data_IF_328722396594
#
_entry.id   IF_328722396594
#
_cell.length_a   1.000
_cell.length_b   1.000
_cell.length_c   1.000
_cell.angle_alpha   90.00
_cell.angle_beta   90.00
_cell.angle_gamma   90.00
#
_symmetry.space_group_name_H-M   'P 1'
#
loop_
_entity.id
_entity.type
_entity.pdbx_description
1 polymer ?
#
# COMPACT_ATOMS: atom_id res chain seq x y z
N UNK A 1 -9.72 33.82 -90.00
CA UNK A 1 -9.87 33.95 -88.82
C UNK A 1 -10.60 33.02 -87.54
N UNK A 2 -11.77 32.62 -88.19
CA UNK A 2 -12.50 32.02 -87.86
C UNK A 2 -12.27 30.20 -87.20
N UNK A 3 -11.58 29.84 -88.80
CA UNK A 3 -11.24 28.19 -88.40
C UNK A 3 -10.09 27.97 -88.02
N UNK A 4 -9.18 29.23 -87.69
CA UNK A 4 -7.94 29.39 -86.44
C UNK A 4 -8.56 29.08 -85.18
N UNK A 5 -9.34 29.79 -84.89
CA UNK A 5 -10.05 29.79 -83.48
C UNK A 5 -11.16 28.37 -83.05
N UNK A 6 -11.68 28.11 -83.67
CA UNK A 6 -12.29 26.83 -83.88
C UNK A 6 -11.30 25.35 -83.85
N UNK A 7 -10.02 25.95 -84.66
CA UNK A 7 -9.09 24.50 -84.54
C UNK A 7 -8.36 25.05 -82.91
N UNK A 8 -7.59 26.19 -82.85
CA UNK A 8 -7.35 26.34 -81.37
C UNK A 8 -8.56 25.61 -80.20
N UNK A 9 -9.61 26.05 -80.22
CA UNK A 9 -10.54 25.58 -79.17
C UNK A 9 -10.72 23.94 -79.58
N UNK A 10 -11.09 23.58 -80.46
CA UNK A 10 -10.68 21.91 -80.39
C UNK A 10 -9.30 21.15 -79.86
N UNK A 11 -8.47 21.78 -80.16
CA UNK A 11 -6.79 21.26 -78.99
C UNK A 11 -7.07 21.55 -78.31
N UNK A 12 -7.59 22.91 -77.48
CA UNK A 12 -7.52 23.07 -75.90
C UNK A 12 -8.60 21.60 -75.29
N UNK A 13 -9.96 21.54 -76.14
CA UNK A 13 -10.95 20.98 -75.69
C UNK A 13 -10.20 19.53 -75.12
N UNK A 14 -9.69 18.93 -76.61
CA UNK A 14 -9.07 17.58 -76.44
C UNK A 14 -7.80 17.55 -75.69
N UNK A 15 -7.15 18.42 -75.49
CA UNK A 15 -6.19 19.23 -74.38
C UNK A 15 -7.08 18.18 -72.52
N UNK A 16 -8.28 18.96 -72.41
CA UNK A 16 -8.95 18.97 -71.48
C UNK A 16 -9.62 17.65 -71.18
N UNK A 17 -10.22 16.94 -72.49
CA UNK A 17 -10.95 15.34 -72.52
C UNK A 17 -9.67 14.67 -72.21
N UNK A 18 -7.73 14.63 -72.41
CA UNK A 18 -7.24 13.53 -72.21
C UNK A 18 -6.83 13.79 -70.94
N UNK A 19 -6.65 14.77 -70.10
CA UNK A 19 -6.50 15.01 -68.88
C UNK A 19 -7.78 14.38 -67.83
N UNK A 20 -8.74 15.04 -68.31
CA UNK A 20 -10.14 13.95 -67.31
C UNK A 20 -9.97 12.96 -68.29
N UNK A 21 -9.92 12.12 -69.13
CA UNK A 21 -9.56 10.39 -69.31
C UNK A 21 -8.00 10.00 -68.43
N UNK A 22 -7.32 10.95 -67.92
CA UNK A 22 -6.81 9.99 -67.47
C UNK A 22 -6.17 10.30 -65.80
N UNK A 23 -7.13 11.39 -65.25
CA UNK A 23 -8.18 11.31 -63.87
C UNK A 23 -8.97 10.76 -63.74
N UNK A 24 -9.80 10.00 -64.58
CA UNK A 24 -10.75 8.78 -64.35
C UNK A 24 -10.37 7.79 -65.02
N UNK A 25 -9.39 7.51 -65.81
CA UNK A 25 -8.02 6.27 -65.46
C UNK A 25 -7.64 5.53 -64.82
N UNK A 26 -6.66 6.89 -63.63
CA UNK A 26 -6.51 6.84 -62.55
C UNK A 26 -7.18 6.75 -61.52
N UNK A 27 -8.64 7.49 -61.68
CA UNK A 27 -9.14 6.80 -60.70
C UNK A 27 -9.39 5.14 -60.15
N UNK A 28 -10.30 4.96 -61.80
CA UNK A 28 -10.54 3.43 -62.16
C UNK A 28 -9.64 2.91 -61.83
N UNK A 29 -8.06 2.77 -62.34
CA UNK A 29 -6.67 1.85 -61.66
C UNK A 29 -6.88 1.94 -60.04
N UNK A 30 -6.68 2.87 -59.27
CA UNK A 30 -6.94 3.03 -57.81
C UNK A 30 -8.26 1.76 -57.21
N UNK A 31 -9.24 2.39 -57.80
CA UNK A 31 -10.38 1.22 -57.76
C UNK A 31 -10.47 0.23 -58.03
N UNK A 32 -9.01 -0.14 -58.67
CA UNK A 32 -9.33 -1.65 -59.51
C UNK A 32 -7.81 -2.04 -58.34
N UNK A 33 -7.23 -1.55 -58.15
CA UNK A 33 -6.04 -1.94 -57.73
C UNK A 33 -5.98 -2.11 -56.10
N UNK A 34 -5.41 -0.95 -55.23
CA UNK A 34 -6.02 -0.25 -54.09
C UNK A 34 -7.20 -0.50 -52.90
N UNK A 35 -8.50 -1.00 -54.31
CA UNK A 35 -9.54 -1.47 -53.42
C UNK A 35 -9.72 -3.25 -53.58
N UNK A 36 -8.20 -3.43 -53.99
CA UNK A 36 -8.30 -5.03 -53.56
C UNK A 36 -8.16 -5.02 -51.70
N UNK A 37 -9.26 -5.96 -51.20
CA UNK A 37 -8.60 -6.14 -50.08
C UNK A 37 -7.44 -7.06 -49.45
N UNK A 38 -6.99 -7.76 -50.54
CA UNK A 38 -5.71 -8.73 -50.55
C UNK A 38 -4.44 -7.39 -50.93
N UNK A 39 -4.58 -6.96 -51.57
CA UNK A 39 -3.20 -5.71 -51.69
C UNK A 39 -2.60 -5.12 -50.78
N UNK A 40 -3.44 -4.58 -50.10
CA UNK A 40 -3.38 -3.81 -48.58
C UNK A 40 -2.59 -4.19 -47.64
N UNK A 41 -2.96 -5.67 -47.49
CA UNK A 41 -2.63 -6.42 -46.61
C UNK A 41 -1.26 -7.06 -46.73
N UNK A 42 -0.90 -7.70 -48.18
CA UNK A 42 0.21 -7.53 -49.02
C UNK A 42 1.25 -6.44 -48.66
N UNK A 43 0.93 -5.44 -49.15
CA UNK A 43 2.17 -4.11 -49.16
C UNK A 43 2.31 -4.27 -47.40
N UNK A 44 1.14 -4.20 -46.69
CA UNK A 44 2.13 -3.77 -45.03
C UNK A 44 2.89 -5.27 -44.96
N UNK A 45 2.78 -6.45 -45.52
CA UNK A 45 3.45 -7.47 -44.76
C UNK A 45 5.23 -7.37 -45.48
N UNK A 46 4.89 -6.32 -46.96
CA UNK A 46 6.00 -7.13 -47.54
C UNK A 46 6.66 -5.62 -47.06
N UNK A 47 6.04 -4.51 -46.66
CA UNK A 47 7.40 -3.44 -46.11
C UNK A 47 7.03 -3.97 -44.76
N UNK A 48 7.14 -5.09 -43.98
CA UNK A 48 7.48 -4.88 -42.75
C UNK A 48 6.74 -4.37 -41.82
N UNK A 49 5.77 -4.08 -41.94
CA UNK A 49 5.00 -2.67 -41.63
C UNK A 49 4.72 -3.08 -40.20
N UNK A 50 3.68 -4.66 -39.60
CA UNK A 50 3.89 -5.09 -38.35
C UNK A 50 5.44 -5.06 -37.38
N UNK A 51 6.15 -5.42 -38.23
CA UNK A 51 7.51 -5.34 -37.38
C UNK A 51 7.66 -3.98 -37.16
N UNK A 52 8.00 -2.81 -37.90
CA UNK A 52 7.93 -1.25 -37.60
C UNK A 52 7.12 -0.95 -36.53
N UNK A 53 5.83 -1.40 -36.50
CA UNK A 53 4.69 -1.11 -35.14
C UNK A 53 5.58 -1.32 -33.90
N UNK A 54 5.83 -2.71 -33.73
CA UNK A 54 6.54 -3.12 -32.49
C UNK A 54 8.15 -2.53 -31.89
N UNK A 55 8.77 -2.42 -33.02
CA UNK A 55 10.52 -1.89 -33.30
C UNK A 55 10.33 -0.59 -33.17
N UNK A 56 9.86 0.39 -33.53
CA UNK A 56 10.08 1.32 -33.57
C UNK A 56 8.76 2.03 -33.29
N UNK A 57 7.51 2.21 -33.41
CA UNK A 57 6.10 3.02 -33.10
C UNK A 57 5.96 2.63 -31.59
N UNK A 58 5.42 1.79 -30.97
CA UNK A 58 5.38 1.44 -29.87
C UNK A 58 6.28 2.03 -29.02
N UNK A 59 8.21 1.27 -29.36
CA UNK A 59 8.79 2.20 -27.82
C UNK A 59 8.65 4.00 -28.25
N UNK A 60 8.48 4.49 -28.96
CA UNK A 60 8.24 5.66 -29.58
C UNK A 60 7.09 6.16 -28.79
N UNK A 61 5.50 5.83 -28.66
CA UNK A 61 4.64 6.15 -27.82
C UNK A 61 5.09 5.61 -26.55
N UNK A 62 5.92 4.90 -25.95
CA UNK A 62 6.18 4.32 -24.88
C UNK A 62 7.16 5.59 -24.22
N UNK A 63 8.01 6.31 -25.23
CA UNK A 63 8.54 7.22 -24.59
C UNK A 63 7.79 8.46 -24.31
N UNK A 64 7.12 9.06 -24.92
CA UNK A 64 6.64 9.50 -24.76
C UNK A 64 5.44 9.72 -23.53
N UNK A 65 5.15 8.41 -22.67
CA UNK A 65 4.16 8.09 -22.01
C UNK A 65 4.84 7.71 -20.73
N UNK A 66 6.62 7.75 -20.80
CA UNK A 66 6.97 8.22 -20.16
C UNK A 66 7.38 9.39 -19.78
N UNK A 67 7.28 10.57 -20.38
CA UNK A 67 7.04 12.24 -20.47
C UNK A 67 5.52 12.93 -19.54
N UNK A 68 4.97 12.11 -19.65
CA UNK A 68 3.63 12.44 -19.35
C UNK A 68 3.84 13.45 -17.33
N UNK A 69 2.79 14.33 -17.40
CA UNK A 69 3.31 14.59 -16.26
C UNK A 69 2.46 14.24 -15.17
N UNK A 70 3.30 13.60 -13.89
CA UNK A 70 2.63 13.01 -12.86
C UNK A 70 1.18 13.29 -12.32
N UNK A 71 0.35 14.49 -12.48
CA UNK A 71 -0.46 15.01 -12.41
C UNK A 71 -1.88 14.12 -12.99
N UNK A 72 -1.25 13.49 -14.32
CA UNK A 72 -2.35 13.14 -15.43
C UNK A 72 -2.85 11.45 -14.99
N UNK A 73 -1.63 11.09 -13.85
CA UNK A 73 -2.23 9.41 -13.62
C UNK A 73 -3.45 9.74 -12.48
N UNK A 74 -4.05 11.01 -12.07
CA UNK A 74 -4.93 11.09 -10.37
C UNK A 74 -4.42 11.06 -8.97
N UNK A 75 -2.99 10.22 -8.93
CA UNK A 75 -2.59 10.54 -7.98
C UNK A 75 -1.52 11.34 -7.60
N UNK A 76 -1.11 12.33 -6.30
CA UNK A 76 -0.09 13.09 -6.09
C UNK A 76 1.37 12.05 -5.89
N UNK A 77 1.85 11.62 -7.13
CA UNK A 77 2.53 11.03 -7.24
C UNK A 77 3.95 12.42 -7.74
N UNK A 78 5.11 12.45 -6.66
CA UNK A 78 6.40 13.33 -6.82
C UNK A 78 7.27 12.85 -8.73
N UNK A 79 7.04 12.25 -9.00
CA UNK A 79 7.58 11.37 -10.90
C UNK A 79 6.37 10.69 -11.42
N UNK A 80 6.85 10.94 -12.41
CA UNK A 80 5.78 9.90 -13.54
C UNK A 80 6.26 8.31 -13.16
N UNK A 81 4.99 7.72 -12.62
CA UNK A 81 5.03 6.54 -12.45
C UNK A 81 5.80 5.65 -13.02
N UNK A 82 5.36 5.41 -14.40
CA UNK A 82 6.63 4.55 -15.35
C UNK A 82 7.97 5.40 -15.08
N UNK A 83 8.32 6.41 -15.13
CA UNK A 83 9.91 6.62 -14.76
C UNK A 83 10.62 6.54 -13.51
N UNK A 84 9.42 6.43 -12.09
CA UNK A 84 9.80 5.79 -10.80
C UNK A 84 9.99 4.66 -10.72
N UNK A 85 9.36 3.59 -11.47
CA UNK A 85 9.47 2.36 -11.86
C UNK A 85 11.10 1.74 -11.51
N UNK A 86 11.83 2.59 -13.04
CA UNK A 86 12.57 2.34 -13.35
C UNK A 86 12.81 1.48 -14.36
N UNK A 87 11.77 1.25 -15.24
CA UNK A 87 11.45 0.42 -16.21
C UNK A 87 12.01 1.27 -17.18
N UNK A 88 12.82 0.90 -18.50
CA UNK A 88 12.84 1.89 -19.63
C UNK A 88 11.92 1.18 -20.44
N UNK A 89 11.39 2.30 -21.52
CA UNK A 89 10.41 2.02 -22.74
C UNK A 89 10.64 0.90 -23.24
N UNK A 90 11.85 0.39 -23.78
CA UNK A 90 12.39 -1.04 -24.41
C UNK A 90 12.16 -2.03 -23.82
N UNK A 91 12.24 -2.17 -22.06
CA UNK A 91 11.43 -3.20 -21.27
C UNK A 91 10.29 -3.68 -21.71
N UNK A 92 9.32 -2.85 -21.59
CA UNK A 92 8.15 -2.75 -21.74
C UNK A 92 7.51 -2.96 -23.46
N UNK A 93 8.43 -2.50 -24.09
CA UNK A 93 7.88 -3.02 -25.82
C UNK A 93 8.35 -3.79 -25.95
N UNK A 94 9.42 -4.73 -25.34
CA UNK A 94 9.63 -5.72 -25.08
C UNK A 94 8.66 -6.98 -24.36
N UNK A 95 8.13 -6.77 -23.52
CA UNK A 95 6.90 -7.18 -23.06
C UNK A 95 5.96 -7.09 -23.90
N UNK A 96 5.27 -6.26 -24.66
CA UNK A 96 4.33 -6.39 -25.46
C UNK A 96 4.55 -7.36 -26.63
N UNK A 97 5.90 -6.93 -27.03
CA UNK A 97 6.23 -8.11 -28.26
C UNK A 97 6.34 -9.70 -28.22
N UNK A 98 6.24 -9.66 -26.69
CA UNK A 98 6.33 -11.39 -26.08
C UNK A 98 5.12 -11.53 -26.48
N UNK A 99 4.01 -10.60 -25.94
CA UNK A 99 2.83 -10.90 -25.76
C UNK A 99 1.73 -10.92 -27.27
N UNK A 100 2.41 -10.23 -27.81
CA UNK A 100 1.89 -9.58 -28.99
C UNK A 100 2.73 -9.48 -30.39
N UNK A 101 3.41 -10.97 -30.66
CA UNK A 101 4.58 -11.38 -31.74
C UNK A 101 3.67 -10.28 -33.10
N UNK A 102 4.72 -10.08 -34.14
CA UNK A 102 4.23 -9.63 -35.21
C UNK A 102 3.52 -10.50 -36.03
N UNK A 103 3.27 -11.49 -35.73
CA UNK A 103 2.31 -12.34 -36.60
C UNK A 103 0.82 -12.57 -36.42
N UNK A 104 1.56 -11.93 -34.73
CA UNK A 104 -0.43 -12.24 -34.17
C UNK A 104 -0.61 -11.01 -34.75
N UNK A 105 0.19 -10.01 -35.01
CA UNK A 105 -0.32 -8.81 -34.45
C UNK A 105 -1.34 -8.27 -36.10
N UNK A 106 -0.63 -8.82 -37.14
CA UNK A 106 -1.05 -9.14 -38.40
C UNK A 106 -2.59 -9.52 -38.40
N UNK A 107 -2.66 -10.86 -37.97
CA UNK A 107 -3.77 -11.92 -37.76
C UNK A 107 -4.97 -10.99 -36.97
N UNK A 108 -4.29 -10.18 -36.07
CA UNK A 108 -5.73 -9.13 -35.37
C UNK A 108 -6.02 -7.98 -36.46
N UNK A 109 -5.64 -7.22 -36.88
CA UNK A 109 -5.06 -5.74 -37.67
C UNK A 109 -5.67 -6.11 -39.13
N UNK A 110 -5.56 -7.51 -40.17
CA UNK A 110 -5.94 -8.32 -41.62
C UNK A 110 -7.63 -7.95 -41.81
N UNK A 111 -7.90 -8.63 -40.89
CA UNK A 111 -9.40 -8.94 -40.49
C UNK A 111 -10.17 -7.73 -41.06
N UNK A 112 -9.94 -6.54 -40.00
CA UNK A 112 -10.06 -5.51 -40.09
C UNK A 112 -9.90 -4.52 -41.00
N UNK A 113 -8.82 -4.33 -41.94
CA UNK A 113 -8.17 -3.68 -42.55
C UNK A 113 -9.66 -4.10 -43.92
N UNK A 114 -9.32 -5.23 -44.12
CA UNK A 114 -10.27 -5.92 -44.97
C UNK A 114 -11.25 -5.31 -45.20
N UNK A 115 -12.40 -5.48 -43.99
CA UNK A 115 -13.73 -5.48 -43.93
C UNK A 115 -13.46 -3.45 -44.03
N UNK A 116 -13.05 -3.01 -43.58
CA UNK A 116 -12.68 -1.45 -44.00
C UNK A 116 -12.69 -1.08 -45.65
N UNK A 117 -11.81 -1.95 -45.99
CA UNK A 117 -11.40 -1.92 -47.54
C UNK A 117 -13.13 -2.36 -48.28
N UNK A 118 -13.43 -2.99 -48.04
CA UNK A 118 -15.08 -4.06 -48.39
C UNK A 118 -16.11 -2.66 -48.29
N UNK A 119 -15.92 -2.11 -47.05
CA UNK A 119 -17.22 -0.98 -47.02
C UNK A 119 -16.91 0.11 -47.85
N UNK A 120 -15.94 0.78 -47.73
CA UNK A 120 -15.05 1.86 -48.59
C UNK A 120 -15.75 1.61 -50.25
N UNK A 121 -15.15 0.47 -50.43
CA UNK A 121 -15.53 0.03 -52.42
C UNK A 121 -17.13 0.07 -52.27
N UNK A 122 -17.51 0.02 -51.60
CA UNK A 122 -19.12 -0.72 -52.07
C UNK A 122 -19.39 -2.07 -52.17
N UNK A 123 -18.49 -3.13 -51.71
CA UNK A 123 -18.86 -4.61 -51.45
C UNK A 123 -19.67 -4.70 -49.95
N UNK A 124 -19.16 -4.25 -48.77
CA UNK A 124 -20.16 -4.52 -47.85
C UNK A 124 -20.74 -3.18 -47.50
N UNK A 125 -22.46 -2.90 -46.98
CA UNK A 125 -22.81 -2.02 -46.38
C UNK A 125 -23.06 -1.56 -45.22
N UNK A 126 -22.37 -2.76 -44.12
CA UNK A 126 -21.87 -2.57 -42.77
C UNK A 126 -20.48 -2.69 -42.49
N UNK A 127 -19.56 -2.30 -41.78
CA UNK A 127 -18.34 -2.65 -41.46
C UNK A 127 -18.37 -3.58 -39.81
N UNK A 128 -18.26 -4.82 -39.97
CA UNK A 128 -18.16 -5.64 -38.59
C UNK A 128 -16.61 -6.08 -38.70
N UNK A 129 -15.99 -5.39 -37.32
CA UNK A 129 -14.55 -5.54 -37.08
C UNK A 129 -14.80 -7.09 -35.77
N UNK A 130 -14.27 -7.70 -36.12
CA UNK A 130 -14.24 -8.81 -34.65
C UNK A 130 -12.77 -9.01 -34.64
N UNK A 131 -12.47 -8.45 -33.51
CA UNK A 131 -11.33 -8.77 -32.91
C UNK A 131 -10.56 -10.21 -31.77
N UNK A 132 -10.09 -11.10 -31.97
CA UNK A 132 -10.05 -12.45 -31.24
C UNK A 132 -9.05 -11.48 -30.26
N UNK A 133 -8.92 -10.48 -29.75
CA UNK A 133 -7.96 -10.46 -28.51
C UNK A 133 -7.62 -10.77 -27.33
N UNK A 134 -8.54 -11.82 -26.89
CA UNK A 134 -8.88 -11.78 -25.67
C UNK A 134 -7.52 -13.06 -24.98
N UNK A 135 -6.80 -14.00 -25.28
CA UNK A 135 -5.43 -14.81 -25.11
C UNK A 135 -4.60 -13.50 -25.45
N UNK A 136 -4.43 -12.35 -25.80
CA UNK A 136 -3.63 -11.55 -26.40
C UNK A 136 -3.34 -10.36 -25.19
N UNK A 137 -4.96 -10.15 -25.14
CA UNK A 137 -4.83 -9.51 -23.70
C UNK A 137 -4.48 -10.47 -22.08
N UNK A 138 -5.00 -11.59 -22.01
CA UNK A 138 -4.13 -12.37 -21.04
C UNK A 138 -2.78 -12.46 -20.86
N UNK A 139 -2.31 -12.23 -22.36
CA UNK A 139 -0.80 -12.46 -22.49
C UNK A 139 -0.04 -10.81 -21.82
N UNK A 140 -0.46 -9.78 -22.57
CA UNK A 140 -0.15 -8.99 -21.87
C UNK A 140 -0.02 -8.48 -20.63
N UNK A 141 -1.56 -9.12 -20.09
CA UNK A 141 -1.59 -8.61 -18.22
C UNK A 141 0.02 -9.47 -17.79
N UNK A 142 0.06 -10.89 -18.43
CA UNK A 142 1.64 -11.58 -18.00
C UNK A 142 2.47 -10.75 -17.87
N UNK A 143 2.78 -10.86 -19.24
CA UNK A 143 4.26 -9.79 -19.61
C UNK A 143 4.36 -8.67 -19.09
N UNK A 144 3.07 -7.88 -18.21
CA UNK A 144 3.51 -6.71 -17.53
C UNK A 144 3.76 -6.91 -16.58
N UNK A 145 3.03 -7.90 -15.66
CA UNK A 145 3.09 -8.20 -14.46
C UNK A 145 4.77 -9.14 -14.46
N UNK A 146 5.25 -9.56 -14.96
CA UNK A 146 6.21 -10.54 -14.84
C UNK A 146 7.73 -9.61 -15.24
N UNK A 147 7.81 -8.53 -16.28
CA UNK A 147 8.59 -7.37 -16.61
C UNK A 147 8.42 -6.20 -15.10
N UNK A 148 7.51 -6.21 -14.44
CA UNK A 148 7.48 -5.18 -13.37
C UNK A 148 8.32 -6.09 -12.18
N UNK A 149 8.00 -7.44 -12.02
CA UNK A 149 8.02 -7.99 -10.99
C UNK A 149 9.99 -8.54 -11.18
N UNK A 150 10.54 -8.69 -12.32
CA UNK A 150 11.71 -9.32 -12.55
C UNK A 150 13.26 -7.19 -12.45
N UNK A 151 12.31 -6.59 -13.12
CA UNK A 151 12.28 -5.47 -12.72
C UNK A 151 13.21 -4.91 -11.48
N UNK A 152 12.22 -5.12 -10.86
CA UNK A 152 11.82 -4.89 -9.06
C UNK A 152 11.13 -3.30 -9.10
N UNK A 153 10.59 -3.47 -10.26
CA UNK A 153 9.45 -1.95 -10.70
C UNK A 153 8.94 -1.31 -9.55
N UNK A 154 8.26 -2.93 -8.91
CA UNK A 154 7.09 -2.69 -7.59
C UNK A 154 7.82 -2.13 -6.19
N UNK A 155 8.96 -2.64 -6.29
CA UNK A 155 9.88 -2.48 -4.92
C UNK A 155 10.56 -0.64 -5.26
N UNK A 156 10.74 -0.94 -6.29
CA UNK A 156 11.15 1.26 -6.13
C UNK A 156 10.05 1.84 -6.19
N UNK A 157 8.91 1.23 -6.85
CA UNK A 157 7.35 2.21 -6.71
C UNK A 157 6.92 2.31 -5.26
N UNK A 158 7.66 1.34 -4.38
CA UNK A 158 6.76 1.20 -2.90
C UNK A 158 8.04 2.31 -2.07
N UNK A 159 8.99 2.64 -2.69
CA UNK A 159 10.26 2.97 -1.72
C UNK A 159 9.76 4.27 -2.45
N UNK A 160 9.79 4.89 -3.53
CA UNK A 160 9.76 6.20 -3.73
C UNK A 160 8.93 6.76 -4.02
N UNK A 161 7.63 6.60 -4.37
CA UNK A 161 6.12 6.81 -4.40
C UNK A 161 5.02 6.98 -3.29
N UNK A 162 5.18 5.52 -3.17
CA UNK A 162 4.12 5.01 -2.41
C UNK A 162 4.75 5.49 -0.84
N UNK A 163 5.50 4.91 -0.28
CA UNK A 163 6.40 5.28 1.53
C UNK A 163 5.71 6.87 1.32
N UNK A 164 6.44 7.94 0.62
CA UNK A 164 6.27 9.20 1.05
C UNK A 164 4.52 9.30 1.08
N UNK A 165 3.72 8.83 -0.08
CA UNK A 165 1.97 8.99 0.31
C UNK A 165 1.42 8.36 1.59
N UNK A 166 2.06 7.41 2.11
CA UNK A 166 1.78 6.80 3.00
C UNK A 166 1.97 7.70 4.22
N UNK A 167 3.62 8.55 4.48
CA UNK A 167 3.79 8.77 5.09
C UNK A 167 2.70 10.76 5.29
N UNK A 168 2.28 11.06 4.13
CA UNK A 168 1.32 12.18 4.11
C UNK A 168 0.00 12.01 4.56
N UNK A 169 -0.31 10.56 4.60
CA UNK A 169 -1.90 9.80 4.75
C UNK A 169 -1.66 9.77 6.37
N UNK A 170 -0.72 9.41 7.00
CA UNK A 170 -0.50 9.38 8.55
C UNK A 170 -0.22 10.94 9.07
N UNK A 171 0.20 11.63 8.65
CA UNK A 171 0.32 13.51 9.12
C UNK A 171 -1.17 13.84 8.88
N UNK A 172 -1.86 13.60 7.78
CA UNK A 172 -2.80 14.13 7.56
C UNK A 172 -4.10 13.38 8.77
N UNK A 173 -3.76 12.39 8.83
CA UNK A 173 -4.86 11.41 9.70
C UNK A 173 -4.49 11.56 11.44
N UNK A 174 -3.53 12.14 11.27
CA UNK A 174 -2.92 12.35 12.69
C UNK A 174 -1.78 13.36 13.06
N UNK A 175 -2.89 14.64 12.83
CA UNK A 175 -1.65 15.98 12.71
C UNK A 175 -0.93 15.96 13.98
N UNK A 176 0.54 16.62 13.56
CA UNK A 176 0.92 16.78 14.93
C UNK A 176 0.69 18.17 16.07
N UNK A 177 -0.33 18.63 15.68
CA UNK A 177 -0.97 19.95 16.66
C UNK A 177 -2.19 19.24 17.30
N UNK A 178 -1.80 19.75 18.57
CA UNK A 178 -2.53 19.90 19.68
C UNK A 178 -2.59 19.27 20.88
N UNK A 179 -3.36 19.08 22.04
CA UNK A 179 -2.91 18.20 23.13
C UNK A 179 -2.78 16.95 23.03
N UNK A 180 -1.65 16.56 21.40
CA UNK A 180 -1.58 15.25 20.55
C UNK A 180 -0.65 14.29 22.16
N UNK A 181 -1.40 13.58 22.48
CA UNK A 181 -0.40 12.43 23.54
C UNK A 181 0.48 11.72 22.67
N UNK A 182 1.49 11.75 23.84
CA UNK A 182 2.76 11.41 23.08
C UNK A 182 2.59 9.79 22.35
N UNK A 183 1.64 9.03 22.49
CA UNK A 183 1.13 7.80 21.47
C UNK A 183 1.28 8.26 20.20
N UNK A 184 0.57 9.71 19.48
CA UNK A 184 0.29 10.01 18.30
C UNK A 184 2.24 10.07 17.76
N UNK A 185 2.96 10.32 18.82
CA UNK A 185 3.96 10.29 18.15
C UNK A 185 4.54 8.95 18.23
N UNK A 186 4.72 7.84 18.77
CA UNK A 186 4.97 6.46 18.11
C UNK A 186 4.56 6.23 16.65
N UNK A 187 3.09 6.16 16.62
CA UNK A 187 2.15 5.68 15.73
C UNK A 187 3.26 6.51 14.24
N UNK A 188 2.84 7.87 14.72
CA UNK A 188 4.09 8.54 13.63
C UNK A 188 5.58 8.31 13.40
N UNK A 189 6.97 7.05 13.84
CA UNK A 189 7.88 6.96 14.44
C UNK A 189 8.80 7.99 14.95
N UNK A 190 9.53 8.12 15.85
CA UNK A 190 10.52 8.37 16.53
C UNK A 190 11.19 9.69 15.96
N UNK A 191 11.77 10.75 15.96
CA UNK A 191 12.70 11.62 15.64
C UNK A 191 13.90 10.71 14.45
N UNK A 192 14.22 9.72 13.82
CA UNK A 192 14.94 8.95 13.35
C UNK A 192 14.53 7.52 12.73
N UNK A 193 13.24 7.31 12.81
CA UNK A 193 12.93 6.19 11.72
C UNK A 193 12.05 7.16 10.62
N UNK A 194 12.81 6.61 9.11
CA UNK A 194 12.16 6.96 8.01
C UNK A 194 10.72 5.87 7.66
N UNK A 195 9.63 6.71 7.81
CA UNK A 195 8.47 6.24 7.67
C UNK A 195 7.74 6.25 8.97
N UNK A 196 8.46 5.33 10.24
CA UNK A 196 7.51 5.68 10.80
C UNK A 196 5.92 4.50 11.19
N UNK A 197 5.84 3.91 12.45
CA UNK A 197 4.89 3.09 12.92
C UNK A 197 4.27 2.72 11.98
N UNK A 198 3.41 3.75 11.77
CA UNK A 198 2.19 3.10 10.79
C UNK A 198 2.48 3.30 9.15
N UNK A 199 3.59 3.54 8.55
CA UNK A 199 3.87 3.28 7.59
C UNK A 199 4.65 1.89 7.47
N UNK A 200 5.56 1.77 8.41
CA UNK A 200 5.60 0.23 8.75
C UNK A 200 4.33 -0.88 8.12
N UNK A 201 3.27 -1.04 9.28
CA UNK A 201 2.20 -1.34 9.44
C UNK A 201 1.75 -1.51 7.67
N UNK A 202 1.72 -0.31 6.75
CA UNK A 202 1.48 -0.21 5.37
C UNK A 202 2.33 -1.27 4.31
N UNK A 203 3.94 -0.93 4.64
CA UNK A 203 4.87 -1.41 3.75
C UNK A 203 5.16 -3.01 4.42
N UNK A 204 4.72 -3.52 5.33
CA UNK A 204 4.89 -5.31 5.93
C UNK A 204 3.59 -5.68 5.02
N UNK A 205 2.73 -5.20 4.79
CA UNK A 205 1.10 -5.42 4.11
C UNK A 205 1.52 -5.56 2.55
N UNK A 206 1.72 -4.43 2.39
CA UNK A 206 1.95 -3.70 0.88
C UNK A 206 3.07 -4.07 -0.08
N UNK A 207 3.52 -5.55 0.08
CA UNK A 207 4.83 -6.12 -0.65
C UNK A 207 4.80 -6.20 -1.65
N UNK A 208 5.66 -6.13 -2.46
CA UNK A 208 5.92 -6.17 -4.45
C UNK A 208 5.03 -7.11 -4.13
N UNK A 209 4.96 -8.59 -4.16
CA UNK A 209 4.52 -9.85 -4.37
C UNK A 209 2.62 -9.39 -4.41
N UNK A 210 2.12 -8.86 -3.43
CA UNK A 210 0.77 -8.25 -3.31
C UNK A 210 0.54 -7.30 -4.40
N UNK A 211 1.33 -6.93 -4.98
CA UNK A 211 0.68 -5.50 -5.41
C UNK A 211 0.29 -6.06 -6.76
N UNK A 212 2.03 -7.12 -7.41
CA UNK A 212 1.91 -7.82 -8.24
C UNK A 212 0.51 -8.47 -8.93
N UNK A 213 0.27 -9.59 -7.57
CA UNK A 213 -1.23 -10.15 -7.20
C UNK A 213 -2.40 -9.14 -7.62
N UNK A 214 -2.86 -7.39 -7.26
CA UNK A 214 -3.34 -6.55 -7.33
C UNK A 214 -3.42 -6.18 -8.70
N UNK A 215 -2.35 -5.78 -9.24
CA UNK A 215 -2.32 -5.49 -10.82
C UNK A 215 -2.98 -7.07 -11.63
N UNK A 216 -2.04 -8.17 -11.71
CA UNK A 216 -2.83 -8.98 -12.29
C UNK A 216 -4.08 -9.22 -12.27
N UNK A 217 -4.93 -9.52 -10.28
CA UNK A 217 -6.08 -9.04 -10.73
C UNK A 217 -6.76 -8.11 -11.03
N UNK A 218 -6.41 -7.30 -11.30
CA UNK A 218 -7.02 -5.58 -12.10
C UNK A 218 -6.94 -5.89 -13.68
N UNK A 219 -5.56 -6.16 -14.18
CA UNK A 219 -5.55 -6.99 -15.70
C UNK A 219 -6.81 -7.59 -15.61
N UNK A 220 -6.83 -8.44 -15.04
CA UNK A 220 -7.59 -9.84 -15.26
C UNK A 220 -9.41 -9.30 -15.68
N UNK A 221 -9.22 -8.36 -14.73
CA UNK A 221 -11.01 -7.65 -14.70
C UNK A 221 -11.17 -6.88 -16.12
N UNK A 222 -9.96 -6.24 -16.43
CA UNK A 222 -9.90 -5.25 -17.38
C UNK A 222 -10.23 -6.31 -18.73
N UNK A 223 -9.25 -7.47 -18.87
CA UNK A 223 -9.54 -8.32 -19.88
C UNK A 223 -11.25 -9.09 -19.88
N UNK A 224 -11.69 -9.56 -18.95
CA UNK A 224 -12.99 -10.00 -18.90
C UNK A 224 -14.21 -8.70 -19.32
N UNK A 225 -14.07 -7.37 -19.23
CA UNK A 225 -14.76 -6.42 -19.44
C UNK A 225 -14.47 -6.45 -21.12
N UNK A 226 -13.44 -6.04 -21.08
CA UNK A 226 -12.90 -5.72 -22.70
C UNK A 226 -13.42 -7.16 -23.97
N UNK A 227 -13.72 -8.07 -23.18
CA UNK A 227 -14.06 -9.16 -24.02
C UNK A 227 -15.61 -9.66 -24.03
N UNK A 228 -16.29 -8.56 -22.94
CA UNK A 228 -17.72 -8.78 -22.60
C UNK A 228 -17.94 -10.16 -22.10
N UNK A 229 -16.94 -10.80 -20.89
CA UNK A 229 -17.42 -11.84 -20.29
C UNK A 229 -17.73 -11.61 -18.90
N UNK A 230 -17.76 -9.80 -18.84
CA UNK A 230 -18.33 -8.94 -17.89
C UNK A 230 -19.23 -8.27 -18.19
N UNK A 231 -20.08 -7.85 -17.82
CA UNK A 231 -21.19 -6.57 -17.94
C UNK A 231 -20.55 -5.22 -17.30
N UNK A 232 -19.58 -5.33 -16.19
CA UNK A 232 -19.61 -4.17 -15.53
C UNK A 232 -17.95 -4.71 -15.13
N UNK A 233 -17.20 -3.62 -15.19
CA UNK A 233 -16.06 -3.22 -14.74
C UNK A 233 -15.71 -3.06 -12.92
N UNK A 234 -15.24 -3.87 -12.29
CA UNK A 234 -15.13 -3.67 -11.08
C UNK A 234 -13.61 -4.26 -10.87
N UNK A 235 -12.73 -3.19 -10.45
CA UNK A 235 -11.22 -3.87 -9.53
C UNK A 235 -11.68 -3.58 -8.48
N UNK A 236 -11.36 -4.47 -7.41
CA UNK A 236 -11.19 -4.56 -5.94
C UNK A 236 -9.72 -4.54 -5.73
N UNK A 237 -9.12 -3.62 -4.46
CA UNK A 237 -8.02 -4.17 -3.99
C UNK A 237 -8.52 -4.95 -2.68
N UNK A 238 -7.71 -5.94 -2.47
CA UNK A 238 -8.40 -6.86 -1.29
C UNK A 238 -7.09 -7.08 -0.49
N UNK A 239 -7.16 -7.04 0.58
CA UNK A 239 -6.39 -7.65 0.97
C UNK A 239 -6.80 -8.98 1.83
N UNK A 240 -5.68 -10.35 1.75
CA UNK A 240 -6.17 -11.53 2.24
C UNK A 240 -6.36 -11.89 4.01
N UNK A 241 -6.63 -13.03 4.15
CA UNK A 241 -6.89 -13.07 5.37
C UNK A 241 -5.40 -13.27 6.10
N UNK A 242 -4.46 -14.07 5.15
CA UNK A 242 -2.66 -13.74 5.86
C UNK A 242 -1.73 -11.98 5.63
N UNK A 243 -2.69 -11.24 4.72
CA UNK A 243 -1.92 -9.85 4.50
C UNK A 243 -2.75 -9.09 5.91
N UNK A 244 -3.72 -9.31 6.50
CA UNK A 244 -4.82 -8.56 7.41
C UNK A 244 -3.92 -8.79 8.73
N UNK A 245 -3.46 -10.72 8.70
CA UNK A 245 -2.55 -11.34 10.27
C UNK A 245 -1.20 -10.43 10.09
N UNK A 246 -0.78 -10.36 9.50
CA UNK A 246 0.54 -10.19 9.19
C UNK A 246 0.03 -8.69 9.64
N UNK A 247 -0.55 -7.28 9.23
CA UNK A 247 -0.91 -6.37 9.47
C UNK A 247 -1.00 -6.06 11.32
N UNK A 248 -1.77 -6.83 11.77
CA UNK A 248 -2.16 -7.18 13.03
C UNK A 248 -0.85 -7.55 14.04
N UNK A 249 -0.09 -8.55 13.66
CA UNK A 249 1.33 -8.77 14.00
C UNK A 249 2.14 -7.07 14.20
N UNK A 250 1.83 -6.88 13.22
CA UNK A 250 2.65 -5.81 13.38
C UNK A 250 2.50 -4.82 14.06
N UNK A 251 1.32 -4.58 14.41
CA UNK A 251 0.42 -3.53 15.21
C UNK A 251 0.53 -3.88 16.65
N UNK A 252 1.24 -5.33 16.85
CA UNK A 252 1.29 -5.75 18.13
C UNK A 252 2.53 -5.68 18.59
N UNK A 253 3.33 -5.81 17.51
CA UNK A 253 4.69 -5.60 17.80
C UNK A 253 5.26 -4.20 18.01
N UNK A 254 4.97 -3.38 17.42
CA UNK A 254 4.62 -1.69 17.82
C UNK A 254 4.55 -1.23 18.99
N UNK A 255 2.91 -2.09 19.53
CA UNK A 255 2.77 -1.59 21.11
C UNK A 255 3.64 -2.92 21.81
N UNK A 256 4.44 -3.48 21.86
CA UNK A 256 5.43 -4.26 22.70
C UNK A 256 6.38 -3.64 22.41
N UNK A 257 7.22 -2.52 21.99
CA UNK A 257 8.29 -2.05 21.67
C UNK A 257 8.28 -0.86 22.77
N UNK A 258 9.77 -0.96 23.32
CA UNK A 258 10.33 -0.34 25.06
C UNK A 258 9.73 0.96 24.91
N UNK A 259 9.85 1.97 23.85
CA UNK A 259 9.46 3.43 23.67
C UNK A 259 8.17 3.60 23.60
N UNK A 260 7.31 2.41 22.89
CA UNK A 260 5.63 2.30 22.99
C UNK A 260 5.21 2.54 24.39
N UNK A 261 5.89 1.46 25.46
CA UNK A 261 5.36 0.94 26.58
C UNK A 261 6.05 2.28 27.56
N UNK A 262 6.86 2.54 27.34
CA UNK A 262 7.14 3.77 28.36
C UNK A 262 6.49 5.07 28.29
N UNK A 263 6.11 5.62 26.74
CA UNK A 263 5.49 6.58 26.75
C UNK A 263 3.80 6.18 27.21
N UNK A 264 3.37 4.68 26.89
CA UNK A 264 1.74 4.96 27.11
C UNK A 264 1.66 4.65 28.77
N UNK A 265 2.83 4.08 29.88
CA UNK A 265 2.55 4.18 30.96
C UNK A 265 2.78 6.02 31.39
N UNK A 266 3.73 7.08 31.29
CA UNK A 266 4.01 8.12 31.60
C UNK A 266 2.98 8.94 31.19
N UNK A 267 2.10 8.74 30.33
CA UNK A 267 0.97 9.67 29.84
C UNK A 267 -0.32 8.83 29.99
N UNK A 268 -0.93 7.86 30.43
CA UNK A 268 -1.78 7.13 30.41
C UNK A 268 -1.91 6.19 31.65
N UNK A 269 -1.24 5.65 31.71
CA UNK A 269 -1.23 4.58 33.05
C UNK A 269 -0.56 5.73 34.65
N UNK A 270 0.38 6.38 34.63
CA UNK A 270 0.87 7.20 35.56
C UNK A 270 0.06 8.09 36.26
N UNK A 271 -0.50 9.01 35.34
CA UNK A 271 -1.50 10.16 35.72
C UNK A 271 -2.80 9.58 36.20
N UNK A 272 -3.23 8.02 35.69
CA UNK A 272 -4.39 7.41 36.36
C UNK A 272 -3.84 7.39 37.80
N UNK A 273 -2.59 6.92 37.92
CA UNK A 273 -2.16 5.60 39.02
C UNK A 273 -2.02 6.69 40.11
N UNK A 274 -1.66 7.69 39.79
CA UNK A 274 -1.15 8.73 40.91
C UNK A 274 -2.48 9.47 41.53
N UNK A 275 -3.31 9.55 40.65
CA UNK A 275 -4.94 10.22 41.00
C UNK A 275 -5.48 8.79 42.20
N UNK A 276 -5.23 7.97 42.32
CA UNK A 276 -5.34 6.54 43.03
C UNK A 276 -4.72 6.17 44.07
N UNK A 277 -3.23 6.32 44.43
CA UNK A 277 -2.78 6.10 44.91
C UNK A 277 -1.95 7.38 46.26
N UNK A 278 -1.93 7.00 47.34
CA UNK A 278 -1.42 7.84 48.11
C UNK A 278 -0.44 8.34 48.34
N UNK A 279 0.42 9.54 48.16
CA UNK A 279 2.14 10.18 48.47
C UNK A 279 2.80 9.09 49.69
N UNK A 280 1.90 9.13 50.65
CA UNK A 280 2.91 7.74 51.56
C UNK A 280 1.52 6.83 51.66
N UNK A 281 1.87 5.82 51.55
CA UNK A 281 1.27 4.39 52.72
C UNK A 281 1.86 4.36 53.55
N UNK A 282 1.29 4.54 54.82
CA UNK A 282 2.08 3.83 55.89
C UNK A 282 1.37 2.91 56.48
N UNK A 283 2.17 1.66 56.87
CA UNK A 283 2.47 0.09 57.21
C UNK A 283 2.75 -0.12 58.23
N UNK A 284 2.34 -1.00 59.04
CA UNK A 284 2.14 -1.40 60.03
C UNK A 284 4.13 -1.64 60.73
N UNK A 285 4.23 -1.60 61.60
CA UNK A 285 5.50 -1.77 62.24
C UNK A 285 6.64 -0.44 61.76
N UNK A 286 5.99 0.84 61.03
CA UNK A 286 7.03 1.98 61.05
C UNK A 286 7.33 1.50 59.61
N UNK A 287 6.74 1.17 59.05
CA UNK A 287 7.54 0.89 57.28
C UNK A 287 6.46 1.52 56.44
N UNK A 288 6.57 1.92 55.56
CA UNK A 288 6.16 2.87 54.73
C UNK A 288 6.37 2.58 53.08
N UNK A 289 5.23 2.40 52.33
CA UNK A 289 5.48 2.39 50.72
C UNK A 289 5.13 4.14 50.34
N UNK A 290 6.08 4.30 49.38
CA UNK A 290 6.30 6.10 49.20
C UNK A 290 5.38 5.77 47.37
N UNK A 291 4.80 6.06 47.06
CA UNK A 291 4.12 6.34 45.66
C UNK A 291 5.05 5.99 44.65
N UNK A 292 6.23 6.29 44.93
CA UNK A 292 7.12 5.73 43.86
C UNK A 292 7.43 4.52 43.77
N UNK A 293 7.68 3.84 44.55
CA UNK A 293 7.71 2.46 45.12
C UNK A 293 6.64 1.72 44.65
N UNK A 294 4.81 2.21 44.81
CA UNK A 294 3.95 1.35 44.33
C UNK A 294 3.69 2.17 42.48
N UNK A 295 4.72 2.76 42.49
CA UNK A 295 4.29 2.87 40.70
C UNK A 295 4.97 2.11 39.74
N UNK A 296 6.25 1.82 40.02
CA UNK A 296 7.63 0.97 40.10
C UNK A 296 6.91 -0.40 39.81
N UNK A 297 6.65 -0.90 41.27
CA UNK A 297 5.43 -2.44 41.38
C UNK A 297 4.55 -2.74 39.77
N UNK A 298 3.86 -1.56 39.81
CA UNK A 298 2.60 -1.34 39.04
C UNK A 298 3.29 -1.37 37.32
N UNK A 299 4.36 -0.53 37.24
CA UNK A 299 4.99 -0.69 35.74
C UNK A 299 5.53 -1.91 35.60
N UNK A 300 6.37 -2.34 37.03
CA UNK A 300 6.96 -3.90 36.37
C UNK A 300 5.56 -4.94 35.96
N UNK A 301 4.87 -5.03 37.08
CA UNK A 301 3.50 -6.25 36.69
C UNK A 301 2.71 -5.95 35.33
N UNK A 302 3.03 -4.46 34.64
CA UNK A 302 1.94 -4.27 33.51
C UNK A 302 3.16 -4.54 32.47
N UNK A 303 4.60 -4.48 32.78
CA UNK A 303 5.81 -4.82 31.59
C UNK A 303 5.84 -6.30 31.79
N UNK A 304 6.12 -6.25 29.84
CA UNK A 304 6.79 -7.32 29.91
C UNK A 304 5.57 -8.75 29.18
N UNK A 305 5.22 -9.96 29.80
CA UNK A 305 4.40 -10.78 29.25
C UNK A 305 3.17 -10.57 29.59
N UNK A 306 2.49 -9.79 30.28
CA UNK A 306 1.12 -8.90 30.41
C UNK A 306 1.40 -7.82 28.99
N UNK A 307 2.00 -6.99 28.83
CA UNK A 307 1.70 -6.39 27.18
C UNK A 307 1.37 -7.04 26.38
N UNK A 308 2.77 -8.26 26.48
CA UNK A 308 2.97 -9.04 25.11
C UNK A 308 0.89 -9.62 24.85
N UNK A 309 0.39 -10.48 26.19
CA UNK A 309 -0.71 -10.83 25.31
C UNK A 309 -1.89 -9.46 25.78
N UNK A 310 -1.42 -8.70 25.91
CA UNK A 310 -2.84 -7.63 25.63
C UNK A 310 -2.17 -6.94 24.09
N UNK A 311 -1.36 -6.97 23.23
CA UNK A 311 -0.86 -6.52 22.27
C UNK A 311 -1.17 -7.59 21.50
N UNK A 312 -1.43 -9.18 21.34
CA UNK A 312 -2.03 -10.15 20.57
C UNK A 312 -3.46 -9.63 21.18
N UNK A 313 -4.33 -9.63 22.33
CA UNK A 313 -5.42 -9.70 22.25
C UNK A 313 -6.03 -8.28 20.99
N UNK A 314 -5.54 -6.94 21.56
CA UNK A 314 -5.52 -5.81 20.68
C UNK A 314 -5.58 -6.49 19.04
N UNK A 315 -4.45 -7.15 18.64
CA UNK A 315 -4.32 -7.49 17.46
C UNK A 315 -5.21 -8.27 16.64
N UNK A 316 -5.44 -9.29 17.28
CA UNK A 316 -6.74 -10.12 16.87
C UNK A 316 -7.96 -9.14 17.08
N UNK A 317 -8.36 -8.42 17.77
CA UNK A 317 -9.64 -7.74 17.64
C UNK A 317 -9.68 -6.88 16.64
N UNK A 318 -8.12 -6.31 16.04
CA UNK A 318 -8.17 -5.56 14.92
C UNK A 318 -8.10 -5.80 13.74
N UNK A 319 -7.84 -7.49 14.05
CA UNK A 319 -7.96 -8.07 12.91
C UNK A 319 -9.35 -8.45 12.21
N UNK A 320 -10.18 -9.08 13.75
CA UNK A 320 -11.77 -9.27 13.60
C UNK A 320 -12.08 -8.22 12.57
N UNK A 321 -12.52 -7.24 13.23
CA UNK A 321 -13.11 -6.22 13.23
C UNK A 321 -12.28 -5.55 11.59
N UNK A 322 -11.22 -5.92 10.89
CA UNK A 322 -10.82 -5.46 9.71
C UNK A 322 -11.60 -6.55 8.92
N UNK A 323 -11.15 -7.62 9.15
CA UNK A 323 -12.09 -8.69 8.04
C UNK A 323 -13.85 -8.76 8.56
N UNK A 324 -13.92 -8.05 8.96
CA UNK A 324 -15.64 -7.83 8.91
C UNK A 324 -16.30 -8.62 9.90
N UNK A 325 -15.00 -9.48 10.97
CA UNK A 325 -15.71 -10.60 11.65
C UNK A 325 -17.12 -10.34 12.69
N UNK A 326 -16.58 -9.04 12.84
CA UNK A 326 -17.49 -7.69 13.93
C UNK A 326 -17.10 -6.64 13.21
N UNK A 327 -18.73 -6.01 13.61
CA UNK A 327 -18.97 -5.09 12.98
C UNK A 327 -18.84 -3.75 14.13
N UNK A 328 -17.91 -3.72 15.28
CA UNK A 328 -17.35 -3.00 16.33
C UNK A 328 -16.20 -3.41 16.56
N UNK A 329 -15.27 -2.95 17.30
CA UNK A 329 -14.00 -3.16 17.70
C UNK A 329 -14.37 -2.79 19.39
N UNK A 330 -13.75 -3.37 20.19
CA UNK A 330 -14.00 -3.60 21.62
C UNK A 330 -13.38 -4.41 22.16
N UNK A 331 -11.99 -3.81 22.58
CA UNK A 331 -11.13 -4.67 23.77
C UNK A 331 -10.94 -4.16 25.23
N UNK A 332 -10.74 -5.28 25.98
CA UNK A 332 -11.02 -5.20 27.33
C UNK A 332 -9.95 -5.99 27.89
N UNK A 333 -8.86 -5.19 28.44
CA UNK A 333 -7.54 -5.62 28.83
C UNK A 333 -8.28 -5.71 30.07
N UNK A 334 -7.51 -7.43 30.93
CA UNK A 334 -7.51 -7.95 32.43
C UNK A 334 -6.63 -7.49 33.05
N UNK A 335 -6.99 -7.00 34.18
CA UNK A 335 -5.83 -6.41 34.63
C UNK A 335 -5.67 -7.74 35.93
N UNK A 336 -6.56 -8.61 36.45
CA UNK A 336 -6.25 -9.40 37.23
C UNK A 336 -4.65 -9.71 38.00
N UNK A 337 -4.11 -10.48 36.96
CA UNK A 337 -2.65 -11.23 36.40
C UNK A 337 -1.78 -9.74 36.70
N UNK A 338 -2.10 -8.68 36.27
CA UNK A 338 -1.08 -7.49 36.78
C UNK A 338 -1.08 -7.19 37.94
N UNK A 339 -2.56 -6.59 38.82
CA UNK A 339 -2.77 -6.61 39.97
C UNK A 339 -2.09 -7.77 40.77
N UNK A 340 -2.15 -9.10 40.95
CA UNK A 340 -1.22 -10.02 41.57
C UNK A 340 -0.10 -10.19 41.67
N UNK A 341 0.83 -9.76 40.41
CA UNK A 341 2.34 -9.48 40.27
C UNK A 341 2.63 -8.42 41.25
N UNK A 342 2.18 -6.75 40.53
CA UNK A 342 2.34 -5.69 41.48
C UNK A 342 1.95 -5.86 42.89
N UNK A 343 0.80 -6.93 43.40
CA UNK A 343 0.72 -7.00 45.37
C UNK A 343 2.15 -7.73 45.55
N UNK A 344 2.23 -8.86 44.81
CA UNK A 344 3.80 -9.76 45.05
C UNK A 344 5.24 -9.15 45.10
N UNK A 345 5.69 -8.03 44.05
CA UNK A 345 6.24 -6.87 43.80
C UNK A 345 6.34 -6.26 45.05
N UNK A 346 5.22 -5.61 45.55
CA UNK A 346 4.97 -4.72 46.78
C UNK A 346 5.43 -5.33 48.03
N UNK A 347 4.90 -6.54 48.23
CA UNK A 347 4.98 -7.73 49.27
C UNK A 347 6.56 -7.59 49.28
N UNK A 348 7.24 -7.90 48.57
CA UNK A 348 8.87 -7.97 48.35
C UNK A 348 9.41 -6.58 49.10
N UNK A 349 8.98 -5.73 48.42
CA UNK A 349 9.82 -4.19 48.96
C UNK A 349 9.23 -4.10 50.21
N UNK A 350 8.07 -4.35 50.85
CA UNK A 350 7.67 -4.08 52.21
C UNK A 350 8.48 -5.31 52.81
N UNK A 351 8.74 -6.48 52.95
CA UNK A 351 9.48 -7.04 53.83
C UNK A 351 11.35 -6.95 53.49
N UNK A 352 11.56 -6.44 52.59
CA UNK A 352 12.93 -5.72 52.61
C UNK A 352 12.78 -4.62 53.45
N UNK A 353 11.88 -3.59 53.30
CA UNK A 353 11.96 -2.41 54.15
C UNK A 353 12.35 -3.14 55.45
N UNK A 354 11.34 -3.59 55.58
CA UNK A 354 10.84 -4.09 57.06
C UNK A 354 12.12 -5.05 57.63
N UNK A 355 12.81 -6.06 57.24
CA UNK A 355 14.41 -6.67 57.43
C UNK A 355 15.36 -5.66 57.43
N UNK A 356 15.60 -4.46 56.97
CA UNK A 356 16.68 -3.36 56.80
C UNK A 356 15.84 -3.04 57.99
N UNK A 357 14.96 -2.33 58.28
CA UNK A 357 14.75 -1.26 59.75
C UNK A 357 15.22 -2.38 60.86
N UNK A 358 14.94 -4.05 60.55
CA UNK A 358 14.85 -4.77 61.97
C UNK A 358 16.74 -4.81 62.28
N UNK A 359 17.46 -5.05 60.79
CA UNK A 359 18.77 -4.86 61.21
C UNK A 359 19.42 -3.41 61.23
N UNK A 360 18.87 -2.93 61.13
CA UNK A 360 19.51 -1.42 62.04
C UNK A 360 19.10 -0.97 63.86
N UNK A 361 18.01 -1.84 64.21
CA UNK A 361 17.27 -2.00 65.22
C UNK A 361 19.28 -2.50 66.51
N UNK A 362 19.81 -1.73 67.22
CA UNK A 362 21.06 -1.91 68.66
C UNK A 362 20.53 -2.92 69.03
N UNK A 363 22.00 -3.61 69.41
CA UNK A 363 21.41 -4.99 70.27
C UNK A 363 21.74 -4.71 71.47
N UNK A 364 20.14 -4.15 71.63
CA UNK A 364 20.23 -4.38 73.25
C UNK A 364 20.77 -5.45 74.69
N UNK A 365 21.67 -4.49 75.12
CA UNK A 365 22.28 -5.29 76.37
C UNK A 365 21.92 -4.90 77.53
N UNK A 366 21.45 -3.56 77.35
CA UNK A 366 20.55 -2.82 78.78
C UNK A 366 19.34 -2.81 78.60
N UNK A 367 18.08 -3.16 79.62
CA UNK A 367 17.03 -2.34 79.66
C UNK A 367 16.75 -1.23 79.52
N UNK A 368 17.70 0.12 79.85
CA UNK A 368 17.55 1.08 79.70
C UNK A 368 17.92 1.75 77.96
N UNK A 369 18.58 1.25 77.22
CA UNK A 369 18.57 0.79 76.08
C UNK A 369 17.12 0.86 75.19
N UNK A 370 16.45 -0.04 75.47
CA UNK A 370 15.02 -0.47 75.48
C UNK A 370 14.40 0.66 74.95
N UNK A 371 14.02 1.99 76.21
CA UNK A 371 13.10 2.98 76.29
C UNK A 371 13.42 4.09 75.15
N UNK A 372 14.77 3.98 74.09
CA UNK A 372 15.17 4.54 73.04
C UNK A 372 14.39 4.32 71.84
N UNK A 373 13.36 3.13 71.93
CA UNK A 373 13.15 3.01 70.92
C UNK A 373 12.25 3.51 70.25
N UNK A 374 12.51 3.14 68.63
CA UNK A 374 11.32 3.90 67.55
C UNK A 374 9.97 3.99 68.06
N UNK A 375 9.11 4.91 67.63
CA UNK A 375 7.62 5.23 68.32
C UNK A 375 6.83 3.66 68.06
N UNK A 376 7.32 2.77 67.15
CA UNK A 376 6.45 1.89 66.54
C UNK A 376 6.57 1.00 67.30
N UNK A 377 7.52 0.80 68.19
CA UNK A 377 7.90 -0.62 69.23
C UNK A 377 7.67 -0.13 70.16
N UNK A 378 6.94 1.11 70.78
CA UNK A 378 6.39 1.26 72.24
C UNK A 378 4.96 1.09 71.89
N UNK A 379 4.59 1.60 71.06
CA UNK A 379 3.48 1.46 70.85
C UNK A 379 2.67 0.34 71.28
N UNK A 380 2.86 -0.54 71.24
CA UNK A 380 2.47 -2.75 71.50
C UNK A 380 2.92 -3.00 73.27
N UNK A 381 3.39 -2.11 73.65
CA UNK A 381 4.16 -2.29 74.78
C UNK A 381 3.19 -2.11 76.15
N UNK A 382 2.16 -1.69 76.00
CA UNK A 382 0.96 -1.85 76.84
C UNK A 382 -0.17 -2.74 76.94
N UNK A 383 0.03 -3.40 77.67
CA UNK A 383 -1.15 -4.93 78.00
C UNK A 383 -2.17 -4.00 78.19
N UNK A 384 -3.51 -4.16 77.40
CA UNK A 384 -4.64 -3.67 77.77
C UNK A 384 -5.31 -4.88 78.86
N UNK A 385 -5.45 -3.69 80.24
CA UNK A 385 -5.25 -4.40 81.11
C UNK A 385 -7.34 -4.24 81.30
N UNK A 386 -8.15 -5.43 81.01
CA UNK A 386 -9.55 -5.24 81.39
C UNK A 386 -9.75 -4.42 82.57
#
# INVERSE_FOLDING_TARGET
MIISIRRLGAVFLGLIFLVVTFIVLVALAVDATVARPDFVSEQLEEADAYQFVLDDLVPALLEDAWQLDPDEFGFEFEENPLAASGLSPEQLAGAIRRAIPPEDLEALVTPAIEGAMDYLTGREDEVAIRIDAASHLDALVREFSAVFLESGAYERLMERELTPIFGQWVDEGLPAGGESSAWVAILRGGSGEEGGSLVRVFTTVATPEWMAAQVEGAGNKIVDYAVARSDTLAIRIGFSEDEVEQAANEIAAIVTEADAFDVAYANVVEPAAKGSVAEVSALPYGTALTRTEVLDAVRDAVAGDWLDAQASTLADDVAAYTTGQTEAFTTTFDLIAAKTDARRALTATATASLREGLRGLPDCTTVAESASRPSWIRSKASPSRS
#
